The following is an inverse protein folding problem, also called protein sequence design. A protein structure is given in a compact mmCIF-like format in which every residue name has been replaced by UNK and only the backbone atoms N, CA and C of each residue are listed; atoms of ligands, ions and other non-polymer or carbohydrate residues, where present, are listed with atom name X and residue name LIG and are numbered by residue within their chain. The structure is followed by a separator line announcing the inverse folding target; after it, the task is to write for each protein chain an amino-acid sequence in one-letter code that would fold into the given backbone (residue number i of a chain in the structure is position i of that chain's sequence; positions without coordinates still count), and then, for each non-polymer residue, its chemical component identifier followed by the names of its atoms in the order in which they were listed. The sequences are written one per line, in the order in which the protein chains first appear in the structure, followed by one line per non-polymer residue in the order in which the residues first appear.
data_IF_595318419971
#
_entry.id   IF_595318419971
#
_cell.length_a   1.000
_cell.length_b   1.000
_cell.length_c   1.000
_cell.angle_alpha   90.00
_cell.angle_beta   90.00
_cell.angle_gamma   90.00
#
_symmetry.space_group_name_H-M   'P 1'
#
loop_
_entity.id
_entity.type
_entity.pdbx_description
1 polymer ?
#
# COMPACT_ATOMS: atom_id res chain seq x y z
N UNK A 1 -7.58 -6.41 6.36
CA UNK A 1 -6.05 -6.38 5.83
C UNK A 1 -5.89 -5.48 5.28
N UNK A 2 -4.32 -5.29 4.33
CA UNK A 2 -4.20 -4.41 3.52
C UNK A 2 -5.18 -4.71 2.09
N UNK A 3 -5.17 -5.79 1.65
CA UNK A 3 -5.54 -5.85 0.34
C UNK A 3 -7.36 -5.57 0.38
N UNK A 4 -7.78 -6.22 1.43
CA UNK A 4 -9.48 -5.56 1.65
C UNK A 4 -9.57 -3.85 1.62
N UNK A 5 -8.62 -3.47 2.71
CA UNK A 5 -8.58 -2.01 2.37
C UNK A 5 -8.42 -1.29 0.95
N UNK A 6 -7.58 -1.95 -0.18
CA UNK A 6 -7.59 -1.75 -1.09
C UNK A 6 -8.46 -2.13 -2.25
N UNK A 7 -9.23 -3.16 -1.85
CA UNK A 7 -10.55 -3.82 -2.69
C UNK A 7 -9.42 -5.12 -3.62
N UNK A 8 -8.20 -5.36 -2.85
CA UNK A 8 -7.30 -6.58 -3.48
C UNK A 8 -8.13 -7.63 -3.29
N UNK A 9 -9.12 -7.89 -2.21
CA UNK A 9 -9.78 -9.35 -1.47
C UNK A 9 -8.26 -10.20 -1.32
N UNK A 10 -8.24 -11.54 -1.81
CA UNK A 10 -7.17 -12.40 -1.79
C UNK A 10 -5.63 -11.64 -2.68
N UNK A 11 -4.55 -11.10 -1.63
CA UNK A 11 -3.81 -11.26 -2.34
C UNK A 11 -3.23 -10.28 -4.11
N UNK A 12 -4.34 -9.20 -3.74
CA UNK A 12 -4.88 -8.35 -5.49
C UNK A 12 -4.62 -9.67 -6.62
N UNK A 13 -4.66 -11.02 -6.46
CA UNK A 13 -4.43 -11.80 -7.78
C UNK A 13 -6.14 -12.02 -8.27
N UNK A 14 -5.97 -12.96 -9.26
CA UNK A 14 -6.79 -13.32 -10.35
C UNK A 14 -7.17 -14.56 -10.50
N UNK A 15 -7.74 -15.28 -10.70
CA UNK A 15 -8.07 -16.89 -11.06
C UNK A 15 -7.85 -16.72 -12.72
N UNK A 16 -6.92 -16.70 -13.56
CA UNK A 16 -7.23 -17.16 -14.71
C UNK A 16 -6.16 -18.00 -14.92
N UNK A 17 -7.04 -19.31 -15.83
CA UNK A 17 -6.65 -20.07 -16.59
C UNK A 17 -6.24 -20.58 -15.71
N UNK A 18 -6.68 -21.14 -14.23
CA UNK A 18 -6.45 -21.63 -12.99
C UNK A 18 -4.81 -21.48 -12.56
N UNK A 19 -4.02 -20.42 -13.10
CA UNK A 19 -3.13 -20.00 -12.57
C UNK A 19 -3.71 -18.41 -11.66
N UNK A 20 -2.76 -18.52 -10.33
CA UNK A 20 -3.08 -17.09 -9.24
C UNK A 20 -2.47 -15.96 -10.10
N UNK A 21 -2.99 -15.23 -10.56
CA UNK A 21 -2.16 -14.10 -11.06
C UNK A 21 -2.65 -12.68 -10.20
N UNK A 22 -1.39 -11.88 -9.82
CA UNK A 22 -1.44 -10.50 -9.79
C UNK A 22 -2.24 -9.74 -11.04
N UNK A 23 -2.87 -8.87 -10.26
CA UNK A 23 -3.99 -7.88 -11.31
C UNK A 23 -3.97 -6.64 -10.58
N UNK A 24 -3.90 -5.76 -11.68
CA UNK A 24 -3.98 -4.44 -11.68
C UNK A 24 -5.07 -4.14 -11.93
N UNK A 25 -5.98 -2.90 -10.75
CA UNK A 25 -6.92 -2.45 -11.12
C UNK A 25 -7.06 -0.87 -10.93
N UNK A 26 -8.09 -0.28 -11.80
CA UNK A 26 -8.25 1.35 -10.76
C UNK A 26 -9.92 1.46 -10.55
N UNK A 27 -10.26 1.68 -9.55
CA UNK A 27 -11.70 1.95 -9.45
C UNK A 27 -11.60 3.44 -8.96
N UNK A 28 -13.30 4.20 -8.96
CA UNK A 28 -13.19 5.30 -8.61
C UNK A 28 -12.80 5.91 -7.66
N UNK A 29 -13.03 5.10 -6.42
CA UNK A 29 -12.38 5.60 -5.16
C UNK A 29 -11.23 4.59 -4.14
N UNK A 30 -11.09 3.31 -4.89
CA UNK A 30 -9.81 2.48 -4.54
C UNK A 30 -9.42 2.30 -5.67
N UNK A 31 -8.22 1.48 -5.66
CA UNK A 31 -7.89 1.03 -6.45
C UNK A 31 -5.82 0.26 -6.83
N UNK A 32 -5.41 -0.34 -7.66
CA UNK A 32 -3.74 -1.02 -7.08
C UNK A 32 -3.58 -0.79 -8.72
N UNK A 33 -2.83 0.53 -8.79
CA UNK A 33 -2.77 0.86 -10.70
C UNK A 33 -1.51 0.51 -11.12
N UNK A 34 -0.49 0.09 -10.10
CA UNK A 34 0.84 -0.36 -10.33
C UNK A 34 1.49 -1.56 -9.81
N UNK A 35 1.72 -2.36 -10.53
CA UNK A 35 3.01 -3.65 -10.08
C UNK A 35 3.95 -3.53 -10.89
N UNK A 36 5.21 -4.16 -10.29
CA UNK A 36 6.45 -4.25 -10.91
C UNK A 36 6.95 -5.42 -10.33
N UNK A 37 7.35 -5.95 -11.00
CA UNK A 37 8.43 -7.63 -10.51
C UNK A 37 9.56 -7.59 -11.52
N UNK A 38 10.48 -8.39 -11.28
CA UNK A 38 11.68 -8.90 -12.23
C UNK A 38 10.96 -9.43 -13.95
N UNK A 39 9.98 -9.87 -13.42
CA UNK A 39 9.97 -10.84 -14.86
C UNK A 39 8.60 -9.96 -15.81
N UNK A 40 7.74 -8.99 -15.26
CA UNK A 40 7.49 -7.52 -16.18
C UNK A 40 8.53 -6.93 -16.50
N UNK A 41 9.77 -6.41 -16.08
CA UNK A 41 11.00 -5.75 -16.11
C UNK A 41 11.81 -6.13 -17.82
N UNK A 42 11.28 -8.02 -17.98
CA UNK A 42 11.42 -8.40 -18.91
C UNK A 42 10.89 -7.84 -20.21
N UNK A 43 9.23 -7.34 -20.19
CA UNK A 43 8.78 -6.88 -21.22
C UNK A 43 8.84 -5.28 -21.23
N UNK A 44 9.33 -4.68 -20.65
CA UNK A 44 9.37 -2.79 -20.58
C UNK A 44 10.83 -2.81 -20.05
N UNK A 45 11.37 -2.37 -21.18
CA UNK A 45 12.54 -1.98 -21.14
C UNK A 45 12.99 -0.53 -20.36
N UNK A 46 12.16 0.45 -19.86
CA UNK A 46 12.24 1.33 -18.64
C UNK A 46 12.30 0.46 -17.21
N UNK A 47 11.43 -0.80 -17.11
CA UNK A 47 11.97 -1.22 -15.65
C UNK A 47 13.59 -1.91 -15.24
N UNK A 48 14.29 -1.42 -14.29
CA UNK A 48 15.24 -1.81 -13.77
C UNK A 48 14.81 -3.35 -13.31
N UNK A 49 15.53 -4.38 -13.64
CA UNK A 49 15.06 -5.88 -13.33
C UNK A 49 16.36 -5.97 -11.50
N UNK A 50 17.09 -5.34 -11.83
CA UNK A 50 17.48 -5.53 -9.88
C UNK A 50 16.31 -4.47 -9.19
N UNK A 51 15.45 -4.02 -9.71
CA UNK A 51 14.23 -3.28 -8.52
C UNK A 51 13.57 -4.80 -7.67
N UNK A 52 13.85 -4.18 -6.53
CA UNK A 52 12.08 -5.32 -5.94
C UNK A 52 10.96 -5.24 -6.40
N UNK A 53 9.85 -6.31 -6.21
CA UNK A 53 8.86 -6.40 -6.62
C UNK A 53 8.19 -4.73 -6.25
N UNK A 54 7.30 -3.55 -6.97
CA UNK A 54 6.71 -2.35 -6.28
C UNK A 54 5.46 -2.67 -6.71
N UNK A 55 4.75 -1.76 -5.39
CA UNK A 55 3.31 -2.17 -5.51
C UNK A 55 2.82 -0.42 -5.46
N UNK A 56 1.52 0.22 -6.06
CA UNK A 56 1.08 1.41 -5.98
C UNK A 56 -0.53 1.52 -5.70
N UNK A 57 -1.11 1.73 -4.58
CA UNK A 57 -2.14 1.64 -3.73
C UNK A 57 -2.67 3.29 -3.45
N UNK A 58 -4.27 3.46 -3.70
CA UNK A 58 -5.37 4.33 -3.16
C UNK A 58 -6.68 4.16 -2.71
N UNK A 59 -6.50 4.80 -2.11
CA UNK A 59 -8.47 4.62 -1.70
C UNK A 59 -8.63 6.35 -1.17
N UNK A 60 -9.62 6.67 -1.85
CA UNK A 60 -10.12 7.85 -1.36
C UNK A 60 -11.78 7.82 -0.48
N UNK A 61 -11.54 8.40 0.80
CA UNK A 61 -12.98 8.36 1.47
C UNK A 61 -13.72 9.04 1.25
N UNK A 62 -14.51 9.37 -0.02
CA UNK A 62 -15.59 10.08 -0.54
C UNK A 62 -16.37 9.70 -0.14
N UNK A 63 -17.49 8.88 -0.39
CA UNK A 63 -18.78 7.90 0.02
C UNK A 63 -18.48 7.24 1.76
N UNK A 64 -17.35 7.13 2.26
CA UNK A 64 -17.39 6.51 3.59
C UNK A 64 -16.24 7.52 4.54
N UNK A 65 -16.45 8.57 4.33
CA UNK A 65 -15.47 9.22 5.22
C UNK A 65 -15.15 8.65 6.33
N UNK A 66 -14.02 8.48 6.99
CA UNK A 66 -14.07 8.92 8.23
C UNK A 66 -13.45 10.07 9.13
N UNK A 67 -14.56 9.56 9.89
CA UNK A 67 -14.84 11.22 10.99
C UNK A 67 -14.13 11.05 11.95
N UNK A 68 -13.28 12.33 12.55
CA UNK A 68 -12.55 12.35 13.74
C UNK A 68 -13.15 13.92 14.65
N UNK A 69 -13.13 13.90 15.54
CA UNK A 69 -13.43 14.98 16.59
C UNK A 69 -11.86 15.40 17.27
N UNK A 70 -10.86 14.77 17.73
CA UNK A 70 -9.84 15.61 18.25
C UNK A 70 -8.77 14.75 17.52
N UNK A 71 -8.27 13.76 17.06
CA UNK A 71 -7.18 12.88 16.52
C UNK A 71 -7.54 12.34 15.33
N UNK A 72 -6.83 11.56 15.04
CA UNK A 72 -7.27 10.40 13.68
C UNK A 72 -5.70 10.17 13.65
N UNK A 73 -5.26 8.41 13.70
CA UNK A 73 -4.24 7.73 12.86
C UNK A 73 -4.50 6.55 12.11
N UNK A 74 -4.07 6.19 11.12
CA UNK A 74 -3.85 5.01 10.32
C UNK A 74 -2.65 4.42 9.97
N UNK A 75 -2.54 3.51 10.17
CA UNK A 75 -1.67 2.37 9.84
C UNK A 75 -1.84 0.97 8.91
N UNK A 76 -0.65 1.17 8.32
CA UNK A 76 -0.60 -0.08 7.34
C UNK A 76 0.26 -1.65 8.17
N UNK A 77 -0.17 -2.41 7.42
CA UNK A 77 0.33 -3.69 8.41
C UNK A 77 1.21 -4.16 6.84
N UNK A 78 2.55 -4.13 7.52
CA UNK A 78 3.73 -4.94 6.44
C UNK A 78 3.71 -6.24 7.10
N UNK A 79 2.94 -7.56 7.40
CA UNK A 79 2.74 -8.79 7.11
C UNK A 79 2.88 -9.60 5.77
N UNK A 80 3.98 -10.55 6.06
CA UNK A 80 3.95 -11.03 4.82
C UNK A 80 3.54 -12.45 5.59
N UNK A 81 3.30 -13.71 4.62
CA UNK A 81 3.04 -15.01 5.22
C UNK A 81 4.30 -15.85 4.23
N UNK A 82 4.97 -16.88 4.65
CA UNK A 82 5.92 -17.67 4.16
C UNK A 82 5.29 -19.41 4.93
N UNK A 83 6.48 -19.94 4.24
CA UNK A 83 6.27 -21.62 5.25
C UNK A 83 6.42 -21.87 6.57
N UNK A 84 6.92 -20.62 7.18
CA UNK A 84 7.24 -20.78 8.62
C UNK A 84 5.46 -19.94 9.25
N UNK A 85 4.76 -19.66 8.22
CA UNK A 85 3.60 -18.69 8.76
C UNK A 85 3.55 -16.90 8.50
N UNK A 86 3.03 -16.79 9.27
CA UNK A 86 3.51 -15.07 9.07
C UNK A 86 4.49 -13.95 10.06
N UNK A 87 5.28 -13.03 8.92
CA UNK A 87 6.19 -12.68 9.37
C UNK A 87 6.26 -10.84 9.43
N UNK A 88 6.94 -10.37 9.99
CA UNK A 88 7.28 -8.93 9.95
C UNK A 88 8.25 -8.78 8.24
N UNK A 89 7.41 -7.68 7.46
CA UNK A 89 8.24 -7.53 6.28
C UNK A 89 8.65 -6.22 6.63
N UNK A 90 9.83 -5.85 5.91
CA UNK A 90 10.53 -4.90 5.83
C UNK A 90 10.92 -3.96 4.37
N UNK A 91 9.54 -3.35 4.57
CA UNK A 91 9.25 -2.76 3.14
C UNK A 91 9.18 -1.54 3.31
N UNK A 92 10.17 -0.91 1.67
CA UNK A 92 10.33 0.32 1.78
C UNK A 92 8.85 1.42 1.31
N UNK A 93 8.41 1.68 2.00
CA UNK A 93 6.75 2.35 1.87
C UNK A 93 6.75 3.68 1.94
N UNK A 94 6.46 4.47 0.98
CA UNK A 94 5.98 5.93 0.72
C UNK A 94 4.53 6.37 1.30
N UNK A 95 3.56 7.20 1.73
CA UNK A 95 2.55 7.09 2.15
C UNK A 95 2.15 8.56 1.89
N UNK A 96 1.34 9.37 1.11
CA UNK A 96 0.80 10.72 1.38
C UNK A 96 -1.12 10.08 2.25
N UNK A 97 -1.32 11.05 2.92
CA UNK A 97 -2.81 11.43 3.38
C UNK A 97 -2.78 12.69 2.99
N UNK A 98 -4.33 12.80 2.93
CA UNK A 98 -5.09 14.11 2.67
C UNK A 98 -6.97 14.04 2.94
N UNK A 99 -6.65 14.80 4.43
CA UNK A 99 -7.81 15.27 5.06
C UNK A 99 -8.07 16.29 5.43
N UNK A 100 -9.69 16.90 5.82
CA UNK A 100 -9.84 18.55 6.09
C UNK A 100 -10.29 18.26 7.32
N UNK A 101 -9.65 19.38 7.90
CA UNK A 101 -9.91 19.78 10.02
C UNK A 101 -10.29 21.17 9.94
N UNK A 102 -10.77 21.62 11.04
CA UNK A 102 -11.00 22.75 11.39
C UNK A 102 -10.02 23.20 12.28
N UNK A 103 -9.53 24.67 12.04
CA UNK A 103 -8.76 25.63 12.22
C UNK A 103 -8.94 25.96 13.79
N UNK A 104 -7.97 25.88 14.68
CA UNK A 104 -6.79 26.00 14.74
C UNK A 104 -6.73 24.25 14.99
N UNK A 105 -5.03 24.08 14.54
CA UNK A 105 -4.83 22.07 15.07
C UNK A 105 -3.89 22.34 15.77
N UNK A 106 -3.27 21.13 16.25
CA UNK A 106 -2.27 20.79 17.23
C UNK A 106 -1.01 20.81 16.13
N UNK A 107 0.39 21.34 16.77
CA UNK A 107 1.55 20.92 15.83
C UNK A 107 1.44 19.28 14.95
N UNK A 108 1.90 19.16 14.10
CA UNK A 108 2.20 17.73 13.81
C UNK A 108 3.37 17.17 14.38
N UNK A 109 3.46 16.10 14.27
CA UNK A 109 4.61 15.31 15.14
C UNK A 109 5.76 15.90 14.10
N UNK A 110 6.50 15.89 14.53
CA UNK A 110 8.18 15.91 14.11
C UNK A 110 8.49 14.38 13.38
N UNK A 111 8.99 14.16 12.09
CA UNK A 111 9.31 13.52 11.59
C UNK A 111 10.47 12.69 11.91
N UNK A 112 10.49 11.54 12.09
CA UNK A 112 11.68 10.44 13.06
C UNK A 112 12.65 10.60 12.27
N UNK A 113 13.69 10.82 12.69
CA UNK A 113 15.44 10.73 12.16
C UNK A 113 15.13 9.62 10.92
N UNK A 114 16.12 9.58 10.07
CA UNK A 114 16.34 8.51 9.12
C UNK A 114 16.46 7.36 9.88
N UNK A 115 17.64 7.31 10.37
CA UNK A 115 17.48 5.87 11.34
C UNK A 115 16.46 4.95 12.07
N UNK A 116 15.95 5.42 12.80
CA UNK A 116 14.55 5.22 13.15
C UNK A 116 13.16 5.11 11.87
N UNK A 117 13.35 5.22 11.00
CA UNK A 117 12.54 4.91 9.90
C UNK A 117 12.49 4.16 8.88
N UNK A 118 14.34 2.96 9.16
CA UNK A 118 14.70 2.12 8.06
C UNK A 118 13.49 0.55 9.04
N UNK A 119 13.29 -0.23 7.82
CA UNK A 119 12.81 -1.55 8.55
C UNK A 119 13.74 -1.88 9.36
N UNK A 120 13.15 -2.42 10.19
CA UNK A 120 13.49 -3.89 11.26
C UNK A 120 13.97 -4.85 11.21
#
# INVERSE_FOLDING_TARGET
GTEDYFGGAWSFASHINGECVETNFCAPYLGYPFYSDKDRAVTNPYHNRDCPPMRAFYRWHVCDPMRFASDFRLTVQQIGICHGGLFERSDDVSSVAYWYQTEPHADFPELLPVKERHPR
#
